data_IF_338464008798
#
_entry.id   IF_338464008798
#
_cell.length_a   1.000
_cell.length_b   1.000
_cell.length_c   1.000
_cell.angle_alpha   90.00
_cell.angle_beta   90.00
_cell.angle_gamma   90.00
#
_symmetry.space_group_name_H-M   'P 1'
#
loop_
_entity.id
_entity.type
_entity.pdbx_description
1 polymer ?
#
# COMPACT_ATOMS: atom_id res chain seq x y z
N UNK A 1 8.22 -2.58 40.52
CA UNK A 1 6.91 -2.10 39.95
C UNK A 1 6.76 -2.02 38.83
N UNK A 2 5.74 -3.19 37.97
CA UNK A 2 5.60 -3.40 36.16
C UNK A 2 5.03 -1.90 35.95
N UNK A 3 5.30 -1.19 35.16
CA UNK A 3 4.43 -0.34 34.80
C UNK A 3 3.45 -0.33 33.78
N UNK A 4 2.66 0.08 33.79
CA UNK A 4 0.84 -0.18 33.57
C UNK A 4 1.23 0.30 32.31
N UNK A 5 0.98 -0.91 31.56
CA UNK A 5 0.38 -0.54 29.97
C UNK A 5 -0.44 0.34 29.36
N UNK A 6 0.33 1.13 28.63
CA UNK A 6 -0.46 2.45 27.96
C UNK A 6 -1.33 1.89 27.28
N UNK A 7 -2.69 2.25 27.38
CA UNK A 7 -4.04 1.38 26.80
C UNK A 7 -4.04 1.89 25.19
N UNK A 8 -4.02 0.42 24.75
CA UNK A 8 -3.74 0.20 23.40
C UNK A 8 -4.12 1.04 22.35
N UNK A 9 -3.12 1.39 21.30
CA UNK A 9 -3.43 3.11 20.62
C UNK A 9 -5.21 2.44 19.10
N UNK A 10 -5.55 3.86 19.33
CA UNK A 10 -6.98 3.45 18.49
C UNK A 10 -6.19 3.71 17.17
N UNK A 11 -6.08 2.34 16.21
CA UNK A 11 -5.63 2.76 14.48
C UNK A 11 -6.31 3.14 13.56
N UNK A 12 -6.52 3.78 13.06
CA UNK A 12 -7.55 4.69 11.56
C UNK A 12 -6.53 4.95 10.38
N UNK A 13 -7.48 4.75 9.48
CA UNK A 13 -6.74 4.82 8.30
C UNK A 13 -8.02 6.02 7.38
N UNK A 14 -7.69 6.78 6.16
CA UNK A 14 -8.23 7.63 5.25
C UNK A 14 -7.40 7.78 4.28
N UNK A 15 -8.13 8.45 3.06
CA UNK A 15 -7.36 8.90 2.11
C UNK A 15 -7.77 10.55 1.50
N UNK A 16 -7.17 11.30 0.98
CA UNK A 16 -7.14 12.76 0.44
C UNK A 16 -7.49 12.50 -1.22
N UNK A 17 -8.66 12.00 -1.70
CA UNK A 17 -9.00 11.78 -2.83
C UNK A 17 -8.97 13.10 -3.32
N UNK A 18 -8.15 13.05 -4.86
CA UNK A 18 -8.50 14.57 -5.37
C UNK A 18 -8.80 13.97 -7.25
N UNK A 19 -9.00 14.98 -7.71
CA UNK A 19 -9.11 14.65 -9.21
C UNK A 19 -8.53 15.64 -10.06
N UNK A 20 -7.78 15.75 -11.14
CA UNK A 20 -7.62 16.79 -12.42
C UNK A 20 -8.65 17.82 -12.76
N UNK A 21 -8.50 18.82 -13.16
CA UNK A 21 -9.58 19.57 -13.90
C UNK A 21 -8.61 20.88 -13.73
N UNK A 22 -9.49 21.43 -15.47
CA UNK A 22 -8.56 22.37 -16.20
C UNK A 22 -8.33 23.61 -14.86
N UNK A 23 -6.68 24.11 -14.67
CA UNK A 23 -5.90 24.99 -14.07
C UNK A 23 -5.89 23.97 -12.67
N UNK A 24 -6.63 22.75 -12.09
CA UNK A 24 -6.11 23.14 -10.40
C UNK A 24 -6.42 21.39 -10.33
N UNK A 25 -6.58 20.59 -9.91
CA UNK A 25 -7.58 19.92 -8.60
C UNK A 25 -8.61 20.15 -7.65
N UNK A 26 -9.67 19.06 -7.96
CA UNK A 26 -10.25 19.13 -6.73
C UNK A 26 -9.99 18.31 -5.77
N UNK A 27 -10.51 18.36 -4.86
CA UNK A 27 -10.21 17.66 -3.56
C UNK A 27 -11.62 16.81 -2.89
N UNK A 28 -12.11 15.73 -2.69
CA UNK A 28 -13.24 15.17 -1.82
C UNK A 28 -13.07 15.53 0.01
N UNK A 29 -13.76 15.98 0.23
CA UNK A 29 -13.90 16.35 1.39
C UNK A 29 -15.58 15.59 2.02
N UNK A 30 -15.76 15.71 3.15
CA UNK A 30 -16.86 15.01 3.50
C UNK A 30 -17.68 15.82 5.18
N UNK A 31 -18.62 16.41 4.93
CA UNK A 31 -18.98 17.20 6.33
C UNK A 31 -19.55 16.58 7.46
N UNK A 32 -19.24 16.69 8.68
CA UNK A 32 -19.49 15.82 10.11
C UNK A 32 -20.82 16.42 10.93
N UNK A 33 -22.30 16.29 11.26
CA UNK A 33 -23.22 17.06 11.61
C UNK A 33 -23.38 17.12 13.09
N UNK A 34 -22.27 16.02 13.27
CA UNK A 34 -21.59 16.09 15.19
C UNK A 34 -20.60 17.11 15.29
N UNK A 35 -19.82 18.02 14.62
CA UNK A 35 -19.05 18.24 14.64
C UNK A 35 -18.93 19.86 13.79
N UNK A 36 -20.03 20.10 12.79
CA UNK A 36 -20.00 21.19 12.02
C UNK A 36 -19.05 21.24 11.22
N UNK A 37 -18.23 20.05 10.93
CA UNK A 37 -17.08 20.42 10.24
C UNK A 37 -16.90 19.75 8.87
N UNK A 38 -16.06 20.22 8.44
CA UNK A 38 -15.27 19.17 7.00
C UNK A 38 -13.92 18.72 7.31
N UNK A 39 -13.82 17.61 6.65
CA UNK A 39 -12.39 16.88 6.64
C UNK A 39 -12.40 15.73 5.88
N UNK A 40 -11.05 15.18 5.76
CA UNK A 40 -10.53 14.32 5.07
C UNK A 40 -11.48 12.86 5.15
N UNK A 41 -11.79 12.17 4.43
CA UNK A 41 -12.26 10.79 4.67
C UNK A 41 -11.41 9.68 5.24
N UNK A 42 -11.86 9.30 6.52
CA UNK A 42 -11.32 8.28 7.51
C UNK A 42 -11.87 7.77 8.80
N UNK A 43 -11.52 6.33 8.88
CA UNK A 43 -12.15 5.77 10.24
C UNK A 43 -11.21 5.20 10.70
N UNK A 44 -12.19 3.93 11.56
CA UNK A 44 -11.00 2.87 12.43
C UNK A 44 -10.45 1.85 11.64
N UNK A 45 -9.45 1.48 12.01
CA UNK A 45 -9.51 -0.18 11.70
C UNK A 45 -9.95 -0.95 11.87
N UNK A 46 -10.79 -2.06 11.39
CA UNK A 46 -11.35 -3.25 12.08
C UNK A 46 -10.29 -4.18 12.14
N UNK A 47 -11.17 -5.25 12.61
CA UNK A 47 -10.47 -6.52 13.66
C UNK A 47 -9.67 -7.32 12.70
N UNK A 48 -8.63 -6.41 12.49
CA UNK A 48 -7.15 -7.41 11.59
C UNK A 48 -6.91 -6.81 9.81
N UNK A 49 -7.91 -5.75 9.85
CA UNK A 49 -7.85 -4.89 8.86
C UNK A 49 -6.28 -4.44 9.10
N UNK A 50 -5.68 -4.11 7.89
CA UNK A 50 -4.45 -3.75 7.48
C UNK A 50 -4.92 -1.92 6.92
N UNK A 51 -3.97 -0.51 7.43
CA UNK A 51 -4.05 0.99 7.23
C UNK A 51 -4.67 1.20 5.79
N UNK A 52 -3.79 0.31 4.32
CA UNK A 52 -4.40 0.30 3.00
C UNK A 52 -6.00 -0.23 3.30
N UNK A 53 -6.77 -1.12 3.54
CA UNK A 53 -7.94 -2.02 3.01
C UNK A 53 -8.38 -1.08 3.76
N UNK A 54 -8.08 -0.35 5.25
CA UNK A 54 -9.44 0.36 6.15
C UNK A 54 -9.58 2.05 5.16
N UNK A 55 -8.25 2.20 4.57
CA UNK A 55 -8.56 3.21 3.86
C UNK A 55 -8.86 3.54 2.77
N UNK A 56 -9.16 2.63 1.83
CA UNK A 56 -10.21 2.25 0.89
C UNK A 56 -11.65 2.05 1.00
N UNK A 57 -11.82 1.17 2.04
CA UNK A 57 -13.19 0.92 3.16
C UNK A 57 -13.94 2.18 3.60
N UNK A 58 -13.38 2.99 4.47
CA UNK A 58 -13.73 4.11 4.89
C UNK A 58 -13.53 4.89 4.01
N UNK A 59 -13.27 5.72 2.76
CA UNK A 59 -13.56 6.06 1.79
C UNK A 59 -14.72 5.54 0.78
N UNK A 60 -15.53 4.58 0.76
CA UNK A 60 -16.07 4.18 0.12
C UNK A 60 -17.34 4.05 0.76
N UNK A 61 -17.41 3.89 2.13
CA UNK A 61 -18.18 3.89 3.20
C UNK A 61 -19.06 5.77 3.16
N UNK A 62 -17.76 6.38 3.59
CA UNK A 62 -18.18 7.59 3.90
C UNK A 62 -18.48 8.27 2.33
N UNK A 63 -18.12 8.16 1.49
CA UNK A 63 -18.38 8.73 0.61
C UNK A 63 -19.28 8.19 -1.47
N UNK A 64 -19.05 6.71 -1.09
CA UNK A 64 -19.78 6.20 -2.23
C UNK A 64 -18.87 5.64 -3.33
N UNK A 65 -17.30 6.56 -3.25
CA UNK A 65 -16.14 6.33 -4.28
C UNK A 65 -15.60 4.95 -3.71
N UNK A 66 -15.14 4.04 -5.01
CA UNK A 66 -13.64 3.20 -4.78
C UNK A 66 -12.52 4.02 -5.49
N UNK A 67 -11.52 3.85 -4.53
CA UNK A 67 -10.15 4.80 -4.83
C UNK A 67 -8.80 3.54 -5.38
N UNK A 68 -8.09 4.13 -5.46
CA UNK A 68 -6.78 3.66 -5.81
C UNK A 68 -5.70 4.71 -4.72
N UNK A 69 -5.29 4.31 -4.14
CA UNK A 69 -4.33 4.87 -3.35
C UNK A 69 -2.70 4.65 -4.23
N UNK A 70 -2.01 6.17 -4.37
CA UNK A 70 -1.22 6.60 -4.57
C UNK A 70 0.06 6.56 -3.47
N UNK A 71 0.70 7.15 -3.33
CA UNK A 71 2.27 7.41 -2.31
C UNK A 71 1.39 7.77 -1.14
N UNK A 72 1.67 7.53 0.09
CA UNK A 72 1.68 7.84 1.49
C UNK A 72 2.01 9.45 1.72
N UNK A 73 1.01 9.85 2.51
CA UNK A 73 0.66 11.10 3.12
C UNK A 73 1.40 11.32 4.65
N UNK A 74 1.46 12.02 5.02
CA UNK A 74 1.74 12.29 6.85
C UNK A 74 1.35 12.21 7.76
N UNK A 75 1.47 10.89 8.55
CA UNK A 75 0.74 10.14 9.56
C UNK A 75 0.20 11.33 10.61
N UNK A 76 -0.99 11.19 11.06
CA UNK A 76 -1.58 12.04 12.33
C UNK A 76 -1.35 11.03 13.42
N UNK A 77 -1.01 11.71 14.22
CA UNK A 77 -0.84 11.06 16.21
C UNK A 77 -1.14 12.28 17.21
N UNK A 78 -2.05 12.04 17.88
CA UNK A 78 -2.81 12.22 18.25
C UNK A 78 -3.37 12.23 20.21
N UNK A 79 -3.07 12.69 20.89
CA UNK A 79 -4.45 12.63 22.45
C UNK A 79 -5.78 12.13 22.43
N UNK A 80 -6.31 10.79 22.81
CA UNK A 80 -7.64 11.17 22.88
C UNK A 80 -8.15 11.34 24.61
N UNK A 81 -8.95 12.09 24.80
CA UNK A 81 -9.67 12.62 26.40
C UNK A 81 -9.40 11.45 27.25
N UNK A 82 -9.75 10.36 26.66
CA UNK A 82 -9.46 8.59 27.46
C UNK A 82 -7.84 8.46 27.70
N UNK A 83 -6.96 8.94 27.19
CA UNK A 83 -5.32 9.10 27.41
C UNK A 83 -5.12 8.29 26.01
N UNK A 84 -5.31 7.15 25.19
CA UNK A 84 -5.13 6.83 24.36
C UNK A 84 -4.56 7.32 23.38
N UNK A 85 -3.21 7.22 22.86
CA UNK A 85 -2.99 7.58 21.17
C UNK A 85 -3.85 7.17 20.14
N UNK A 86 -4.42 7.85 19.20
CA UNK A 86 -5.10 7.92 17.71
C UNK A 86 -4.00 7.97 17.15
N UNK A 87 -3.52 6.98 16.22
CA UNK A 87 -2.67 7.28 14.86
C UNK A 87 -3.36 6.90 13.74
N UNK A 88 -3.50 7.72 12.77
CA UNK A 88 -4.11 7.88 11.82
C UNK A 88 -2.75 8.06 10.53
N UNK A 89 -3.40 6.80 9.63
CA UNK A 89 -2.43 7.05 8.35
C UNK A 89 -3.00 7.43 6.67
N UNK A 90 -2.38 8.19 6.11
CA UNK A 90 -3.45 8.68 4.81
C UNK A 90 -2.26 8.50 3.92
N UNK A 91 -3.26 8.36 2.94
CA UNK A 91 -2.79 8.02 0.93
C UNK A 91 -3.75 9.39 0.51
N UNK A 92 -2.53 10.14 -0.48
CA UNK A 92 -3.03 10.62 -1.97
C UNK A 92 -3.83 9.53 -2.84
N UNK A 93 -5.04 9.94 -3.36
CA UNK A 93 -6.27 8.48 -4.29
C UNK A 93 -6.63 9.34 -5.23
N UNK A 94 -7.13 8.07 -6.33
CA UNK A 94 -7.87 9.06 -7.08
C UNK A 94 -8.57 7.81 -7.35
N UNK A 95 -9.99 7.92 -8.05
CA UNK A 95 -11.14 6.97 -8.33
C UNK A 95 -11.01 6.25 -9.19
N UNK A 96 -11.17 4.88 -8.94
CA UNK A 96 -11.52 3.88 -9.70
C UNK A 96 -12.77 3.85 -10.20
N UNK A 97 -13.78 4.18 -9.39
CA UNK A 97 -15.15 3.89 -9.88
C UNK A 97 -16.32 4.13 -8.70
N UNK A 98 -17.53 4.40 -9.23
CA UNK A 98 -18.49 4.63 -7.79
C UNK A 98 -18.83 3.52 -7.44
N UNK A 99 -19.18 3.07 -5.95
CA UNK A 99 -19.63 1.96 -5.22
C UNK A 99 -20.95 1.79 -5.05
N UNK A 100 -21.33 3.48 -4.85
CA UNK A 100 -22.86 3.47 -4.32
C UNK A 100 -23.35 5.03 -4.65
N UNK A 101 -24.45 5.50 -3.71
CA UNK A 101 -24.74 6.41 -3.52
C UNK A 101 -23.94 8.04 -2.91
N UNK A 102 -23.40 7.03 -1.63
CA UNK A 102 -22.75 7.70 -0.50
C UNK A 102 -23.82 8.57 0.07
N UNK A 103 -23.31 8.79 1.63
CA UNK A 103 -22.60 7.85 2.61
C UNK A 103 -23.57 6.92 3.11
N UNK A 104 -23.02 6.08 3.46
CA UNK A 104 -23.43 4.71 4.40
C UNK A 104 -24.35 5.43 5.86
N UNK A 105 -23.69 5.92 6.43
CA UNK A 105 -24.33 6.37 7.31
C UNK A 105 -24.60 7.55 8.06
N UNK A 106 -25.58 8.33 7.32
CA UNK A 106 -25.98 10.06 7.32
C UNK A 106 -26.04 10.14 8.90
N UNK A 107 -25.58 9.61 9.56
CA UNK A 107 -25.26 10.28 10.99
C UNK A 107 -24.02 10.72 11.44
N UNK A 108 -22.86 10.39 10.45
CA UNK A 108 -21.60 10.02 10.61
C UNK A 108 -20.91 11.23 9.75
N UNK A 109 -21.89 11.02 8.63
CA UNK A 109 -21.42 12.04 7.04
C UNK A 109 -22.65 12.36 6.52
N UNK A 110 -23.12 13.54 6.58
CA UNK A 110 -24.38 14.21 5.83
C UNK A 110 -24.29 14.69 4.27
N UNK A 111 -23.42 15.34 4.10
CA UNK A 111 -22.83 15.87 2.88
C UNK A 111 -20.72 15.52 2.23
N UNK A 112 -20.83 15.08 0.89
CA UNK A 112 -19.62 14.99 0.24
C UNK A 112 -19.62 16.05 -0.83
N UNK A 113 -18.50 16.75 -0.41
CA UNK A 113 -18.27 17.63 -1.52
C UNK A 113 -16.70 17.73 -2.40
N UNK A 114 -16.34 17.83 -3.90
CA UNK A 114 -15.71 18.54 -4.61
C UNK A 114 -15.39 19.71 -4.26
N UNK A 115 -14.44 20.12 -4.06
CA UNK A 115 -13.31 21.47 -3.85
C UNK A 115 -12.20 21.66 -4.54
N UNK A 116 -12.46 22.73 -4.96
CA UNK A 116 -10.62 23.22 -5.06
C UNK A 116 -9.72 23.23 -4.02
N UNK A 117 -8.20 22.76 -4.47
CA UNK A 117 -7.15 22.37 -2.95
C UNK A 117 -7.22 23.81 -2.03
N UNK A 118 -7.51 25.17 -3.20
CA UNK A 118 -7.22 25.90 -1.98
C UNK A 118 -8.33 26.72 -1.45
N UNK A 119 -10.00 25.66 -1.82
CA UNK A 119 -11.08 25.71 -0.94
C UNK A 119 -10.92 25.47 0.41
N UNK A 120 -10.84 23.71 0.22
CA UNK A 120 -10.39 22.91 0.94
C UNK A 120 -10.02 23.32 1.95
N UNK A 121 -8.53 24.33 2.13
CA UNK A 121 -7.32 24.87 3.13
C UNK A 121 -8.38 25.99 4.18
N UNK A 122 -9.36 26.17 3.28
CA UNK A 122 -10.72 27.58 3.72
C UNK A 122 -11.60 26.26 4.59
N UNK A 123 -12.41 25.49 4.21
CA UNK A 123 -13.32 24.68 4.56
C UNK A 123 -12.66 23.68 6.17
N UNK A 124 -11.31 23.05 5.52
CA UNK A 124 -10.69 22.93 7.07
C UNK A 124 -10.37 22.77 8.24
N UNK A 125 -10.84 23.24 9.24
CA UNK A 125 -10.41 23.25 10.22
C UNK A 125 -9.42 23.05 11.27
N UNK A 126 -9.12 21.22 10.92
CA UNK A 126 -8.36 20.46 11.99
C UNK A 126 -7.15 20.80 11.34
N UNK A 127 -6.06 20.83 12.13
CA UNK A 127 -4.40 20.92 11.62
C UNK A 127 -3.69 19.58 11.03
N UNK A 128 -4.40 18.28 11.43
CA UNK A 128 -4.67 17.00 11.10
C UNK A 128 -4.84 16.88 9.80
N UNK A 129 -5.67 17.73 9.06
CA UNK A 129 -5.93 17.53 7.66
C UNK A 129 -5.62 18.61 6.57
N UNK A 130 -4.69 19.94 7.19
CA UNK A 130 -4.27 20.45 6.46
C UNK A 130 -2.67 20.22 6.39
N UNK A 131 -2.16 19.13 7.33
CA UNK A 131 -1.16 18.59 6.74
C UNK A 131 -1.12 17.99 5.41
N UNK A 132 -1.68 17.24 5.06
CA UNK A 132 -1.99 16.00 4.23
C UNK A 132 -2.97 16.49 2.72
N UNK A 133 -3.35 17.98 3.24
CA UNK A 133 -3.92 19.71 1.90
C UNK A 133 -2.08 19.48 1.67
N UNK A 134 -1.27 20.15 2.35
CA UNK A 134 -0.29 20.53 2.01
C UNK A 134 1.14 19.81 1.49
N UNK A 135 0.76 18.49 2.32
CA UNK A 135 1.40 17.30 1.27
C UNK A 135 1.16 17.43 -0.12
N UNK A 136 -0.40 17.07 -0.36
CA UNK A 136 -0.54 17.53 -1.49
C UNK A 136 -0.57 18.17 -2.91
N UNK A 137 -0.32 19.42 -2.23
CA UNK A 137 0.24 20.51 -2.92
C UNK A 137 1.88 20.39 -2.93
N UNK A 138 2.56 19.81 -2.33
CA UNK A 138 3.64 19.66 -2.52
C UNK A 138 4.05 18.03 -3.40
N UNK A 139 3.03 17.29 -3.69
CA UNK A 139 3.50 16.38 -4.76
C UNK A 139 2.96 17.07 -5.70
N UNK A 140 1.82 17.80 -5.73
CA UNK A 140 1.66 18.52 -6.83
C UNK A 140 2.48 19.25 -7.53
N UNK A 141 3.44 20.14 -7.29
CA UNK A 141 4.58 21.07 -7.07
C UNK A 141 5.83 20.73 -7.72
N UNK A 142 5.74 18.92 -7.56
CA UNK A 142 7.19 18.31 -8.24
C UNK A 142 6.64 16.83 -9.20
N UNK A 143 5.64 17.46 -9.67
CA UNK A 143 4.93 15.97 -10.46
C UNK A 143 4.97 14.69 -10.20
N UNK A 144 4.75 14.87 -8.59
CA UNK A 144 4.97 13.63 -7.52
C UNK A 144 3.60 12.71 -7.15
N UNK A 145 2.40 13.46 -7.56
CA UNK A 145 0.68 12.96 -7.38
C UNK A 145 0.55 12.03 -7.85
N UNK A 146 0.84 11.32 -9.09
CA UNK A 146 0.44 9.97 -9.72
C UNK A 146 1.32 9.35 -9.89
N UNK A 147 1.31 8.40 -9.14
CA UNK A 147 2.33 7.53 -8.64
C UNK A 147 1.71 6.06 -8.94
N UNK A 148 2.63 4.96 -9.41
CA UNK A 148 2.77 3.45 -9.93
C UNK A 148 3.28 2.91 -8.75
N UNK A 149 2.68 1.44 -8.37
CA UNK A 149 3.14 0.81 -7.55
C UNK A 149 3.71 0.02 -8.22
N UNK A 150 5.04 -0.33 -7.60
CA UNK A 150 5.75 -1.56 -8.00
C UNK A 150 6.17 -2.23 -6.87
N UNK A 151 5.50 -3.66 -6.79
CA UNK A 151 5.16 -4.55 -4.89
C UNK A 151 5.84 -5.54 -5.22
N UNK A 152 6.85 -5.22 -4.18
CA UNK A 152 8.19 -6.15 -4.19
C UNK A 152 7.34 -7.57 -3.30
N UNK A 153 7.05 -8.17 -3.18
CA UNK A 153 5.80 -9.12 -2.62
C UNK A 153 7.08 -10.32 -1.85
N UNK A 154 7.65 -10.63 -1.04
CA UNK A 154 8.49 -11.72 -0.38
C UNK A 154 7.14 -12.80 -0.08
N UNK A 155 7.15 -14.16 -0.76
CA UNK A 155 6.53 -15.04 -0.84
C UNK A 155 6.14 -15.44 1.08
N UNK A 156 5.12 -16.27 0.97
CA UNK A 156 4.44 -16.33 2.52
C UNK A 156 4.95 -17.38 3.27
N UNK A 157 5.08 -17.75 4.14
CA UNK A 157 5.75 -18.46 5.25
C UNK A 157 5.38 -20.25 4.34
N UNK A 158 6.68 -20.66 4.11
CA UNK A 158 6.44 -21.79 3.43
C UNK A 158 6.67 -23.17 4.70
N UNK A 159 6.47 -24.55 4.32
CA UNK A 159 7.12 -25.82 4.84
C UNK A 159 8.93 -25.42 4.97
N UNK A 160 9.06 -26.08 6.63
CA UNK A 160 10.99 -26.01 6.15
C UNK A 160 11.48 -27.20 5.14
N UNK A 161 12.63 -27.00 5.01
CA UNK A 161 13.26 -27.65 3.66
C UNK A 161 13.30 -28.97 4.56
N UNK A 162 13.52 -29.26 5.44
CA UNK A 162 14.00 -30.90 6.76
C UNK A 162 12.30 -31.63 6.54
N UNK A 163 11.25 -30.68 6.54
CA UNK A 163 10.14 -31.15 6.50
C UNK A 163 9.32 -31.06 4.66
N UNK A 164 10.38 -30.96 3.79
CA UNK A 164 10.13 -31.35 2.40
C UNK A 164 11.11 -32.35 1.88
N UNK A 165 10.48 -32.88 0.61
CA UNK A 165 11.24 -33.97 -0.08
C UNK A 165 11.48 -33.86 -1.55
N UNK A 166 9.91 -33.08 -2.48
CA UNK A 166 9.68 -33.47 -4.02
C UNK A 166 10.67 -32.14 -4.03
N UNK A 167 12.32 -32.20 -4.03
CA UNK A 167 12.66 -30.75 -4.63
C UNK A 167 12.37 -29.42 -4.02
N UNK A 168 12.68 -28.30 -3.92
CA UNK A 168 13.11 -27.02 -3.70
C UNK A 168 12.27 -26.54 -4.21
N UNK A 169 11.51 -26.52 -5.89
CA UNK A 169 10.65 -25.97 -7.11
C UNK A 169 9.12 -26.12 -6.30
N UNK A 170 8.76 -27.06 -5.97
CA UNK A 170 7.57 -27.69 -5.23
C UNK A 170 7.31 -27.32 -3.89
N UNK A 171 8.19 -26.92 -3.42
CA UNK A 171 7.88 -26.56 -1.34
C UNK A 171 7.20 -25.62 -1.35
N UNK A 172 5.80 -26.24 -0.86
CA UNK A 172 4.25 -24.89 -0.85
C UNK A 172 4.52 -24.61 0.35
N UNK A 173 3.56 -23.53 0.02
CA UNK A 173 3.09 -22.65 1.78
C UNK A 173 2.68 -23.75 2.60
N UNK A 174 2.85 -23.39 3.87
CA UNK A 174 2.78 -23.99 5.32
C UNK A 174 1.40 -23.63 5.79
N UNK A 175 0.51 -23.68 7.03
CA UNK A 175 -0.82 -23.63 7.25
C UNK A 175 -0.70 -22.03 7.41
N UNK A 176 0.32 -21.11 8.00
CA UNK A 176 0.59 -19.34 8.53
C UNK A 176 0.56 -18.59 6.89
N UNK A 177 1.70 -19.38 5.74
CA UNK A 177 1.65 -18.43 4.77
C UNK A 177 -0.20 -19.08 3.87
N UNK A 178 -0.82 -19.94 4.29
CA UNK A 178 -1.99 -20.03 3.25
C UNK A 178 -2.81 -18.94 4.01
N UNK A 179 -3.02 -19.08 5.38
CA UNK A 179 -3.51 -17.06 5.57
C UNK A 179 -3.04 -16.30 5.26
N UNK A 180 -2.01 -15.84 5.19
CA UNK A 180 -1.07 -14.76 4.71
C UNK A 180 -1.15 -14.63 3.24
N UNK A 181 -1.85 -15.13 2.07
CA UNK A 181 -1.77 -15.72 0.86
C UNK A 181 -3.08 -14.74 0.60
N UNK A 182 -4.27 -15.74 1.48
CA UNK A 182 -5.52 -15.28 1.55
C UNK A 182 -5.92 -13.84 2.23
N UNK A 183 -4.79 -13.59 2.63
CA UNK A 183 -4.93 -11.98 3.31
C UNK A 183 -4.21 -11.02 2.76
N UNK A 184 -3.50 -11.13 1.57
CA UNK A 184 -2.54 -10.19 0.74
C UNK A 184 -4.22 -9.74 0.19
N UNK A 185 -4.95 -10.08 -1.04
CA UNK A 185 -5.95 -9.81 -1.45
C UNK A 185 -6.30 -8.14 -1.33
N UNK A 186 -7.01 -7.77 -0.22
CA UNK A 186 -7.24 -6.16 0.22
C UNK A 186 -5.81 -5.10 0.46
N UNK A 187 -5.04 -5.95 0.90
CA UNK A 187 -3.60 -5.12 0.50
C UNK A 187 -3.04 -4.49 -0.50
N UNK A 188 -3.04 -5.45 -1.59
CA UNK A 188 -2.90 -5.43 -3.18
C UNK A 188 -3.86 -4.50 -3.86
N UNK A 189 -4.83 -4.77 -3.97
CA UNK A 189 -5.74 -4.26 -4.42
C UNK A 189 -6.13 -2.73 -4.46
N UNK A 190 -5.73 -2.07 -3.05
CA UNK A 190 -5.75 -1.02 -2.63
C UNK A 190 -5.24 0.17 -3.97
N UNK A 191 -4.09 -0.46 -4.32
CA UNK A 191 -2.78 -0.23 -5.05
C UNK A 191 -3.32 -0.41 -6.80
N UNK A 192 -4.49 -1.15 -6.75
CA UNK A 192 -4.67 -1.28 -8.38
C UNK A 192 -3.23 -2.05 -9.50
N UNK A 193 -2.92 -3.08 -9.09
CA UNK A 193 -2.03 -3.30 -9.79
C UNK A 193 -2.35 -4.45 -10.88
N UNK A 194 -2.02 -4.40 -12.33
CA UNK A 194 -2.55 -4.92 -13.13
C UNK A 194 -1.88 -6.20 -13.25
N UNK A 195 -1.08 -6.65 -13.45
CA UNK A 195 -0.44 -7.87 -13.43
C UNK A 195 0.87 -7.99 -12.37
N UNK A 196 1.01 -9.15 -12.85
CA UNK A 196 2.36 -10.24 -11.63
C UNK A 196 3.34 -10.43 -11.94
N UNK A 197 4.53 -10.77 -11.95
CA UNK A 197 5.63 -11.06 -12.80
C UNK A 197 6.03 -11.54 -11.40
N UNK A 198 6.17 -13.15 -11.40
CA UNK A 198 6.48 -14.17 -10.15
C UNK A 198 7.68 -15.19 -10.61
N UNK A 199 8.54 -15.50 -9.27
CA UNK A 199 9.30 -16.95 -9.36
C UNK A 199 7.71 -18.02 -10.01
N UNK A 200 8.46 -18.97 -10.89
CA UNK A 200 8.03 -20.24 -10.75
C UNK A 200 7.87 -21.56 -9.70
N UNK A 201 8.78 -21.15 -8.60
CA UNK A 201 8.71 -21.83 -7.76
C UNK A 201 7.32 -21.67 -6.89
N UNK A 202 6.78 -23.19 -6.48
CA UNK A 202 5.09 -23.12 -5.75
C UNK A 202 4.84 -22.25 -4.98
N UNK A 203 5.78 -21.92 -3.54
CA UNK A 203 5.41 -20.99 -3.01
C UNK A 203 5.09 -19.49 -3.06
N UNK A 204 5.62 -19.16 -4.54
CA UNK A 204 5.30 -17.80 -5.13
C UNK A 204 4.04 -17.69 -5.86
N UNK A 205 3.73 -18.87 -6.82
CA UNK A 205 2.59 -19.04 -7.20
C UNK A 205 1.55 -18.72 -6.38
N UNK A 206 1.64 -20.03 -5.43
CA UNK A 206 0.59 -19.79 -3.84
C UNK A 206 0.53 -19.01 -3.11
N UNK A 207 1.61 -17.90 -2.96
CA UNK A 207 1.46 -16.60 -2.22
C UNK A 207 0.23 -15.52 -3.36
N UNK A 208 0.80 -15.42 -4.80
CA UNK A 208 -0.06 -14.26 -5.77
C UNK A 208 -1.38 -14.97 -6.14
N UNK A 209 -1.41 -16.37 -6.18
CA UNK A 209 -2.79 -16.89 -6.69
C UNK A 209 -4.17 -16.60 -6.23
N UNK A 210 -4.42 -15.86 -5.04
CA UNK A 210 -5.31 -15.41 -3.94
C UNK A 210 -5.81 -13.97 -5.09
N UNK A 211 -4.76 -13.26 -5.07
CA UNK A 211 -5.07 -11.65 -5.52
C UNK A 211 -4.97 -11.45 -6.98
N UNK A 212 -4.37 -12.32 -7.76
CA UNK A 212 -3.98 -12.56 -8.94
C UNK A 212 -5.65 -13.02 -9.57
N UNK A 213 -6.06 -13.89 -9.09
CA UNK A 213 -7.68 -14.68 -9.47
C UNK A 213 -8.62 -13.70 -9.11
N UNK A 214 -8.70 -13.06 -8.00
CA UNK A 214 -9.24 -11.50 -7.64
C UNK A 214 -9.42 -9.86 -8.37
N UNK A 215 -8.54 -9.87 -9.07
CA UNK A 215 -8.33 -8.92 -9.73
C UNK A 215 -8.21 -9.20 -11.50
N UNK A 216 -8.49 -10.52 -11.71
CA UNK A 216 -8.07 -11.13 -13.29
C UNK A 216 -6.86 -10.62 -13.70
N UNK A 217 -5.74 -10.43 -12.97
CA UNK A 217 -4.21 -10.41 -13.08
C UNK A 217 -3.22 -11.30 -13.97
N UNK A 218 -2.96 -10.72 -15.06
CA UNK A 218 -1.67 -11.76 -15.98
C UNK A 218 -0.37 -12.16 -14.60
N UNK A 219 -0.34 -13.33 -14.87
CA UNK A 219 0.79 -13.76 -14.17
C UNK A 219 1.81 -14.38 -15.10
N UNK A 220 3.08 -13.33 -15.42
CA UNK A 220 4.12 -14.02 -15.90
C UNK A 220 5.43 -14.50 -15.23
N UNK A 221 6.02 -15.59 -15.43
CA UNK A 221 6.87 -16.75 -14.65
C UNK A 221 7.94 -16.15 -15.28
N UNK A 222 8.94 -15.64 -13.70
CA UNK A 222 10.28 -15.79 -14.46
C UNK A 222 11.47 -16.39 -13.64
N UNK A 223 12.42 -17.43 -14.08
CA UNK A 223 12.76 -18.47 -13.67
C UNK A 223 14.34 -17.39 -12.95
N UNK A 224 14.63 -16.28 -13.75
CA UNK A 224 15.44 -15.55 -12.72
C UNK A 224 15.29 -14.85 -11.64
N UNK A 225 13.93 -15.08 -11.32
CA UNK A 225 13.48 -14.43 -9.79
C UNK A 225 13.37 -15.75 -8.88
N UNK A 226 14.07 -16.81 -9.23
CA UNK A 226 14.17 -18.15 -8.19
C UNK A 226 15.31 -17.88 -7.46
N UNK A 227 15.43 -19.07 -6.16
CA UNK A 227 17.44 -18.66 -5.49
C UNK A 227 18.03 -19.44 -6.57
N UNK A 228 17.65 -20.34 -7.08
CA UNK A 228 18.71 -20.93 -8.17
C UNK A 228 19.28 -19.73 -9.33
N UNK A 229 18.20 -19.55 -10.00
CA UNK A 229 18.59 -18.53 -11.09
C UNK A 229 19.02 -17.30 -10.80
N UNK A 230 18.72 -16.61 -9.38
CA UNK A 230 19.28 -15.49 -8.98
C UNK A 230 20.71 -15.90 -8.38
N UNK A 231 21.20 -16.82 -7.90
CA UNK A 231 22.70 -17.40 -7.44
C UNK A 231 23.81 -17.41 -8.54
N UNK A 232 22.87 -18.41 -9.96
CA UNK A 232 23.53 -18.59 -11.35
C UNK A 232 24.09 -17.36 -11.80
N UNK A 233 22.96 -16.47 -12.00
CA UNK A 233 22.98 -15.19 -12.76
C UNK A 233 22.62 -13.90 -12.21
N UNK A 234 22.99 -13.07 -11.15
CA UNK A 234 22.77 -12.07 -10.44
C UNK A 234 22.21 -10.91 -11.44
N UNK A 235 22.48 -11.05 -12.10
CA UNK A 235 22.55 -9.99 -13.86
C UNK A 235 20.98 -9.82 -13.95
N UNK A 236 20.62 -11.24 -14.56
CA UNK A 236 19.79 -11.32 -14.86
C UNK A 236 18.72 -10.97 -14.27
N UNK A 237 18.50 -11.34 -13.16
CA UNK A 237 17.61 -10.96 -11.81
C UNK A 237 17.54 -9.40 -11.88
N UNK A 238 18.66 -8.79 -11.73
CA UNK A 238 18.60 -7.33 -12.27
C UNK A 238 18.13 -6.70 -13.21
N UNK A 239 18.58 -7.46 -14.03
CA UNK A 239 17.93 -6.74 -15.66
C UNK A 239 16.28 -7.27 -15.69
N UNK A 240 15.42 -8.20 -15.15
CA UNK A 240 14.41 -8.27 -14.63
C UNK A 240 13.63 -7.53 -13.80
N UNK A 241 14.06 -6.40 -13.01
CA UNK A 241 13.96 -5.71 -12.32
C UNK A 241 14.05 -4.38 -12.48
N UNK A 242 15.17 -4.19 -13.50
CA UNK A 242 15.41 -2.88 -14.26
C UNK A 242 13.72 -2.23 -15.19
N UNK A 243 14.35 -3.33 -16.07
CA UNK A 243 12.58 -3.59 -16.82
C UNK A 243 11.58 -3.19 -16.52
N UNK A 244 10.73 -4.21 -15.29
CA UNK A 244 10.20 -4.00 -14.12
C UNK A 244 9.65 -2.23 -13.89
N UNK A 245 11.15 -1.88 -13.28
CA UNK A 245 10.34 -0.39 -13.06
C UNK A 245 10.37 0.61 -14.25
N UNK A 246 11.16 0.38 -15.30
CA UNK A 246 11.46 1.13 -16.66
C UNK A 246 9.75 0.99 -17.02
N UNK A 247 9.14 -0.04 -17.42
CA UNK A 247 7.65 0.30 -18.00
C UNK A 247 6.97 0.44 -17.39
N UNK A 248 7.03 1.28 -15.63
CA UNK A 248 6.44 2.09 -15.43
C UNK A 248 4.87 1.66 -15.03
N UNK A 249 4.37 0.07 -15.20
CA UNK A 249 3.23 -0.21 -15.27
C UNK A 249 3.07 -0.76 -13.51
N UNK A 250 1.39 -0.69 -12.83
CA UNK A 250 1.30 -1.04 -11.66
C UNK A 250 1.51 -3.02 -12.21
N UNK A 251 2.33 -3.17 -11.38
CA UNK A 251 3.20 -4.57 -10.94
C UNK A 251 3.17 -4.80 -9.30
N UNK A 252 2.90 -5.98 -9.11
CA UNK A 252 3.70 -7.32 -8.14
C UNK A 252 4.69 -8.31 -9.04
N UNK A 253 6.12 -8.52 -8.01
CA UNK A 253 6.93 -8.80 -8.01
C UNK A 253 7.14 -9.94 -7.11
N UNK A 254 6.77 -11.22 -7.20
CA UNK A 254 7.24 -12.13 -5.89
C UNK A 254 8.35 -12.90 -6.23
N UNK A 255 9.44 -12.80 -5.56
CA UNK A 255 10.24 -13.86 -5.24
C UNK A 255 10.38 -14.30 -3.69
N UNK A 256 11.74 -14.80 -2.97
CA UNK A 256 12.60 -15.31 -2.10
C UNK A 256 13.17 -14.11 -1.45
N UNK A 257 13.71 -14.45 -0.23
CA UNK A 257 14.68 -14.00 0.48
C UNK A 257 16.45 -13.71 0.01
N UNK A 258 16.69 -14.65 -0.22
CA UNK A 258 17.93 -14.78 -1.14
C UNK A 258 18.45 -13.72 -2.44
N UNK A 259 17.08 -13.31 -2.77
CA UNK A 259 16.82 -12.68 -3.95
C UNK A 259 16.86 -11.00 -4.04
N UNK A 260 16.12 -11.17 -2.69
CA UNK A 260 15.97 -9.53 -2.14
C UNK A 260 16.89 -8.56 -2.31
N UNK A 261 18.24 -8.85 -1.55
CA UNK A 261 19.39 -7.40 -1.66
C UNK A 261 19.51 -6.92 -3.59
N UNK A 262 19.71 -8.16 -4.30
CA UNK A 262 19.64 -7.77 -5.53
C UNK A 262 18.01 -6.31 -5.90
N UNK A 263 16.83 -6.84 -6.04
CA UNK A 263 16.12 -6.68 -5.99
C UNK A 263 15.70 -5.02 -5.24
N UNK A 264 16.20 -4.91 -4.25
CA UNK A 264 16.35 -3.86 -3.33
C UNK A 264 17.11 -2.89 -3.67
N UNK A 265 18.92 -3.40 -3.92
CA UNK A 265 19.40 -2.82 -5.02
C UNK A 265 18.97 -1.89 -6.30
N UNK A 266 18.43 -2.82 -7.05
CA UNK A 266 17.58 -2.15 -8.31
C UNK A 266 16.87 -0.79 -7.82
N UNK A 267 15.70 -1.15 -7.25
CA UNK A 267 14.98 0.09 -6.52
C UNK A 267 15.28 1.79 -5.71
N UNK A 268 16.88 0.93 -4.73
CA UNK A 268 17.93 1.93 -4.63
C UNK A 268 18.51 2.83 -5.42
N UNK A 269 18.38 2.51 -6.44
CA UNK A 269 19.52 3.19 -7.76
C UNK A 269 18.61 3.95 -8.13
N UNK A 270 17.16 3.72 -8.41
CA UNK A 270 15.58 4.85 -8.58
C UNK A 270 15.46 5.50 -7.87
N UNK A 271 15.68 5.42 -6.42
CA UNK A 271 14.57 6.35 -5.56
C UNK A 271 15.65 7.49 -5.27
N UNK A 272 14.38 8.45 -4.73
CA UNK A 272 15.03 9.70 -3.93
C UNK A 272 16.00 9.52 -2.94
N UNK A 273 16.66 10.46 -2.37
CA UNK A 273 17.97 9.97 -1.42
C UNK A 273 17.28 10.10 -0.62
N UNK A 274 16.33 10.38 0.51
CA UNK A 274 15.59 10.34 1.35
C UNK A 274 15.17 8.98 1.79
N UNK A 275 14.16 8.68 0.77
CA UNK A 275 13.38 7.39 0.07
C UNK A 275 14.25 6.24 -0.06
N UNK A 276 15.61 6.56 -0.68
CA UNK A 276 16.62 5.58 -0.71
C UNK A 276 17.55 4.76 0.82
N UNK A 277 16.90 6.16 1.93
CA UNK A 277 18.03 5.66 3.44
C UNK A 277 16.63 4.98 4.19
N UNK A 278 15.27 4.75 3.75
CA UNK A 278 14.42 3.84 4.02
C UNK A 278 14.28 2.62 3.56
N UNK A 279 14.45 2.38 2.77
CA UNK A 279 14.68 1.07 1.63
C UNK A 279 14.98 -0.01 2.71
N UNK A 280 14.89 -1.12 2.53
CA UNK A 280 15.75 -2.34 3.68
C UNK A 280 17.34 -2.56 3.40
N UNK A 281 18.10 -2.41 4.41
CA UNK A 281 19.38 -2.45 4.22
C UNK A 281 20.08 -3.74 4.04
N UNK A 282 19.35 -4.61 5.27
CA UNK A 282 20.32 -5.70 5.87
C UNK A 282 18.89 -7.08 6.13
N UNK A 283 19.54 -8.38 6.00
CA UNK A 283 18.47 -9.24 6.11
C UNK A 283 17.56 -9.29 7.21
N UNK A 284 16.45 -9.86 7.16
CA UNK A 284 16.18 -10.67 6.02
C UNK A 284 14.97 -9.61 4.93
N UNK A 285 15.47 -8.46 5.00
CA UNK A 285 15.19 -7.24 4.06
C UNK A 285 13.40 -7.46 4.38
N UNK A 286 12.63 -8.20 3.88
CA UNK A 286 11.22 -8.36 4.30
C UNK A 286 10.91 -9.67 4.92
N UNK A 287 9.90 -10.01 5.87
CA UNK A 287 9.73 -11.00 6.52
C UNK A 287 8.90 -11.61 5.75
N UNK A 288 8.38 -13.00 6.00
CA UNK A 288 7.71 -14.29 4.75
C UNK A 288 6.31 -13.45 4.63
N UNK A 289 5.62 -13.42 3.32
CA UNK A 289 4.70 -12.71 3.36
C UNK A 289 4.49 -11.26 3.05
N UNK A 290 5.18 -10.59 3.60
CA UNK A 290 5.47 -8.85 3.40
C UNK A 290 5.38 -8.49 2.41
N UNK A 291 5.00 -7.20 1.76
CA UNK A 291 5.11 -6.42 0.21
C UNK A 291 5.79 -5.39 0.92
N UNK A 292 6.71 -4.77 0.10
CA UNK A 292 6.98 -3.61 -0.08
C UNK A 292 6.51 -2.66 -1.31
N UNK A 293 5.84 -1.87 -1.27
CA UNK A 293 5.14 -1.14 -2.39
C UNK A 293 6.25 0.05 -2.72
N UNK A 294 6.74 0.14 -3.88
CA UNK A 294 7.30 1.46 -4.36
C UNK A 294 6.46 2.19 -4.89
N UNK A 295 6.54 3.68 -4.63
CA UNK A 295 5.91 4.43 -5.45
C UNK A 295 7.05 5.25 -6.48
N UNK A 296 6.68 4.84 -7.64
CA UNK A 296 7.40 5.43 -8.70
C UNK A 296 6.37 6.24 -9.74
N UNK A 297 7.16 7.59 -9.83
CA UNK A 297 6.88 8.91 -11.04
C UNK A 297 7.09 7.94 -12.25
N UNK A 298 6.17 8.75 -13.39
CA UNK A 298 6.12 7.91 -14.92
C UNK A 298 7.60 8.09 -15.44
N UNK A 299 8.49 9.04 -14.45
CA UNK A 299 10.05 8.92 -14.68
C UNK A 299 10.39 7.86 -14.56
N UNK A 300 10.10 6.58 -13.60
CA UNK A 300 10.27 5.88 -13.08
C UNK A 300 11.47 6.02 -11.59
N UNK A 301 11.25 7.13 -11.48
CA UNK A 301 11.73 7.41 -9.92
C UNK A 301 10.92 7.40 -8.91
N UNK A 302 11.53 7.06 -7.80
CA UNK A 302 10.88 6.16 -6.34
C UNK A 302 10.43 7.21 -5.26
N UNK A 303 9.71 7.65 -5.84
CA UNK A 303 9.42 9.03 -4.76
C UNK A 303 8.63 8.63 -3.05
N UNK A 304 8.10 7.66 -2.92
CA UNK A 304 7.97 7.10 -1.32
C UNK A 304 7.92 5.71 -1.37
N UNK A 305 8.21 4.82 -0.68
CA UNK A 305 7.80 3.00 -0.38
C UNK A 305 7.40 3.16 1.27
N UNK A 306 6.48 2.07 1.15
CA UNK A 306 5.69 1.69 2.23
C UNK A 306 5.69 0.18 2.51
N UNK A 307 5.61 -0.21 3.58
CA UNK A 307 5.57 -2.12 3.99
C UNK A 307 4.32 -2.31 4.42
N UNK A 308 4.09 -3.68 4.19
CA UNK A 308 2.63 -4.35 4.71
C UNK A 308 3.09 -5.72 4.76
N UNK A 309 2.52 -6.31 6.07
CA UNK A 309 2.54 -7.59 6.39
C UNK A 309 1.26 -7.86 6.25
N UNK A 310 0.59 -8.53 5.96
CA UNK A 310 -1.15 -8.65 5.63
C UNK A 310 -1.16 -9.56 7.49
N UNK A 311 -2.19 -8.89 7.98
CA UNK A 311 -2.60 -9.46 9.22
C UNK A 311 -3.43 -10.65 9.18
N UNK A 312 -2.91 -11.58 10.35
CA UNK A 312 -3.66 -12.64 9.72
C UNK A 312 -4.03 -13.31 11.86
N UNK A 313 -5.77 -14.27 11.60
CA UNK A 313 -5.65 -14.50 12.84
C UNK A 313 -4.99 -15.69 12.93
#
# INVERSE_FOLDING_TARGET
MAASGSPAPVLAAGALVWREKRGGIDVLLVHRPRYDDWSIPKGKLDRGETFPAAAVREVAEETGYRVRLHRPLPASVYLLPDGRTKIVQYWAATVRARSGPGPEDRREIDETRWVPLDEAMALTTRRGDHVQLEALQRYRSRDELVTVPIVIQRHAAALSRAKWRKGEKSRPLNSKGKQQAKALPPVIDAFDPGRVVTSPWKRCRDTVEPFAKLGGMDIVEKPELTEAGHADHPSRTRAVMDRVLQEAQPTVVCTHRPVLPTVIAAARALALQDVALELPRANPYLAAGEALILHCTADARIVAIERHLPNIR
#
